data_IF_380407786031
#
_entry.id   IF_380407786031
#
_cell.length_a   1.000
_cell.length_b   1.000
_cell.length_c   1.000
_cell.angle_alpha   90.00
_cell.angle_beta   90.00
_cell.angle_gamma   90.00
#
_symmetry.space_group_name_H-M   'P 1'
#
loop_
_entity.id
_entity.type
_entity.pdbx_description
1 polymer ?
#
# COMPACT_ATOMS: atom_id res chain seq x y z
N UNK A 1 -16.89 -16.82 28.19
CA UNK A 1 -16.03 -15.60 27.44
C UNK A 1 -15.19 -15.25 28.94
N UNK A 2 -13.92 -15.82 28.91
CA UNK A 2 -13.51 -15.02 30.07
C UNK A 2 -13.08 -13.50 30.47
N UNK A 3 -13.00 -13.09 31.94
CA UNK A 3 -12.94 -11.97 32.23
C UNK A 3 -11.67 -11.16 31.60
N UNK A 4 -10.56 -11.94 31.86
CA UNK A 4 -9.18 -11.86 31.76
C UNK A 4 -9.63 -11.17 30.27
N UNK A 5 -9.80 -12.04 29.45
CA UNK A 5 -10.13 -11.79 27.69
C UNK A 5 -10.89 -10.36 27.24
N UNK A 6 -11.88 -10.66 28.04
CA UNK A 6 -12.51 -9.27 27.73
C UNK A 6 -12.07 -7.82 28.07
N UNK A 7 -11.01 -8.00 29.48
CA UNK A 7 -10.40 -6.82 30.12
C UNK A 7 -9.08 -6.50 29.09
N UNK A 8 -8.46 -7.57 28.54
CA UNK A 8 -7.66 -7.21 27.47
C UNK A 8 -7.75 -6.97 25.98
N UNK A 9 -9.30 -6.91 25.62
CA UNK A 9 -9.66 -6.46 24.24
C UNK A 9 -9.98 -5.16 25.08
N UNK A 10 -10.67 -4.77 25.71
CA UNK A 10 -10.89 -3.24 26.47
C UNK A 10 -9.37 -2.71 26.02
N UNK A 11 -9.11 -3.11 27.48
CA UNK A 11 -7.49 -2.02 27.36
C UNK A 11 -6.65 -2.33 25.70
N UNK A 12 -6.86 -3.06 25.37
CA UNK A 12 -6.34 -2.62 23.94
C UNK A 12 -7.11 -1.62 22.72
N UNK A 13 -8.17 -1.70 23.01
CA UNK A 13 -9.37 -0.84 22.42
C UNK A 13 -8.56 0.56 22.38
N UNK A 14 -8.96 0.84 24.39
CA UNK A 14 -8.32 2.46 24.83
C UNK A 14 -7.17 2.79 24.39
N UNK A 15 -5.86 1.72 24.13
CA UNK A 15 -5.15 1.84 23.69
C UNK A 15 -4.69 2.70 22.83
N UNK A 16 -5.31 2.06 21.81
CA UNK A 16 -5.53 2.51 20.52
C UNK A 16 -5.77 3.75 20.15
N UNK A 17 -7.00 3.31 20.60
CA UNK A 17 -7.40 5.43 20.62
C UNK A 17 -6.78 5.85 21.22
N UNK A 18 -6.17 6.13 22.58
CA UNK A 18 -5.16 6.73 23.12
C UNK A 18 -4.09 7.23 22.36
N UNK A 19 -3.40 5.76 20.99
CA UNK A 19 -2.80 6.39 20.13
C UNK A 19 -3.04 7.28 18.94
N UNK A 20 -4.16 7.30 18.40
CA UNK A 20 -4.78 7.73 17.28
C UNK A 20 -5.05 9.46 17.67
N UNK A 21 -4.97 10.00 18.98
CA UNK A 21 -5.27 11.09 19.31
C UNK A 21 -4.04 12.21 19.88
N UNK A 22 -2.80 11.41 19.69
CA UNK A 22 -1.38 12.18 19.63
C UNK A 22 -0.99 12.10 18.17
N UNK A 23 -1.37 11.06 17.09
CA UNK A 23 -0.82 10.74 15.98
C UNK A 23 -1.83 11.94 15.37
N UNK A 24 -3.30 12.17 15.19
CA UNK A 24 -3.45 13.40 14.90
C UNK A 24 -3.46 14.58 15.51
N UNK A 25 -2.85 14.77 16.24
CA UNK A 25 -2.70 16.41 16.39
C UNK A 25 -0.80 16.79 16.35
N UNK A 26 -0.15 15.61 15.56
CA UNK A 26 0.93 15.78 14.75
C UNK A 26 0.80 16.95 13.29
N UNK A 27 1.46 17.40 12.97
CA UNK A 27 1.91 18.18 11.70
C UNK A 27 1.42 17.23 10.23
N UNK A 28 0.46 17.46 9.36
CA UNK A 28 0.33 16.82 8.51
C UNK A 28 1.68 16.37 7.59
N UNK A 29 2.47 16.74 7.70
CA UNK A 29 3.62 16.33 7.00
C UNK A 29 4.43 14.93 8.16
N UNK A 30 4.39 15.20 9.21
CA UNK A 30 4.76 14.05 10.02
C UNK A 30 3.46 13.00 9.89
N UNK A 31 2.16 13.42 10.10
CA UNK A 31 1.23 12.06 10.30
C UNK A 31 1.65 11.29 8.52
N UNK A 32 2.14 11.96 7.55
CA UNK A 32 1.86 11.15 6.46
C UNK A 32 3.06 10.20 6.61
N UNK A 33 4.35 11.10 6.95
CA UNK A 33 5.04 10.01 7.42
C UNK A 33 5.47 8.96 8.38
N UNK A 34 4.84 9.38 9.14
CA UNK A 34 3.99 7.84 10.57
C UNK A 34 3.14 6.77 9.60
N UNK A 35 2.00 7.30 8.54
CA UNK A 35 1.60 6.44 8.33
C UNK A 35 1.80 5.53 6.97
N UNK A 36 2.70 6.06 7.01
CA UNK A 36 3.60 5.87 5.54
C UNK A 36 4.80 4.71 5.91
N UNK A 37 5.12 4.79 7.50
CA UNK A 37 6.27 4.01 8.17
C UNK A 37 5.61 2.95 9.07
N UNK A 38 4.64 2.88 9.30
CA UNK A 38 3.46 1.95 9.69
C UNK A 38 2.78 1.08 8.92
N UNK A 39 2.15 2.07 7.96
CA UNK A 39 1.91 1.17 6.88
C UNK A 39 3.11 -0.12 6.22
N UNK A 40 4.27 -0.12 6.36
CA UNK A 40 5.77 -0.67 5.90
C UNK A 40 6.03 -1.60 7.05
N UNK A 41 5.96 -1.15 8.08
CA UNK A 41 6.51 -2.01 9.74
C UNK A 41 5.03 -3.17 9.80
N UNK A 42 3.78 -3.22 9.85
CA UNK A 42 2.84 -3.65 9.92
C UNK A 42 3.00 -4.79 9.21
N UNK A 43 3.45 -4.57 7.81
CA UNK A 43 3.44 -5.69 7.14
C UNK A 43 4.84 -7.06 7.02
N UNK A 44 5.71 -6.08 7.71
CA UNK A 44 7.13 -6.43 7.76
C UNK A 44 6.89 -7.48 9.10
N UNK A 45 5.47 -6.90 9.97
CA UNK A 45 5.96 -7.42 11.05
C UNK A 45 4.86 -8.63 11.41
N UNK A 46 3.56 -8.54 10.47
CA UNK A 46 2.98 -9.14 10.01
C UNK A 46 3.17 -11.02 9.18
N UNK A 47 4.06 -10.33 8.10
CA UNK A 47 4.99 -11.63 7.23
C UNK A 47 6.12 -12.50 8.82
N UNK A 48 6.68 -11.88 9.69
CA UNK A 48 7.78 -12.21 10.51
C UNK A 48 6.46 -12.79 11.30
N UNK A 49 5.71 -12.64 11.90
CA UNK A 49 4.69 -13.38 13.19
C UNK A 49 4.06 -14.87 12.01
N UNK A 50 3.79 -14.41 10.76
CA UNK A 50 3.10 -15.56 10.02
C UNK A 50 4.07 -16.49 9.98
N UNK A 51 5.36 -16.08 9.88
CA UNK A 51 5.97 -17.36 9.58
C UNK A 51 6.53 -18.13 10.85
N UNK A 52 7.06 -16.88 11.47
CA UNK A 52 7.43 -18.32 12.75
C UNK A 52 6.33 -18.86 13.41
N UNK A 53 4.88 -18.11 14.19
CA UNK A 53 4.18 -19.05 14.19
C UNK A 53 3.59 -20.46 13.11
N UNK A 54 4.09 -20.14 12.55
CA UNK A 54 3.74 -21.30 11.46
C UNK A 54 5.09 -22.15 11.45
N UNK A 55 6.23 -21.66 11.11
CA UNK A 55 7.18 -22.87 11.43
C UNK A 55 7.31 -23.62 12.71
N UNK A 56 6.85 -22.81 14.06
CA UNK A 56 6.53 -23.36 15.50
C UNK A 56 5.57 -24.45 15.01
N UNK A 57 4.49 -24.05 15.02
CA UNK A 57 3.34 -25.22 14.62
C UNK A 57 3.53 -26.13 14.11
N UNK A 58 4.60 -26.35 13.26
CA UNK A 58 5.38 -27.19 12.15
C UNK A 58 5.91 -28.24 13.12
N UNK A 59 6.98 -27.60 13.89
CA UNK A 59 7.72 -27.96 14.78
C UNK A 59 7.43 -28.47 15.86
N UNK A 60 6.20 -28.34 16.03
CA UNK A 60 5.36 -29.16 17.72
C UNK A 60 4.60 -29.86 16.75
N UNK A 61 3.94 -30.08 15.73
CA UNK A 61 3.30 -31.21 15.35
C UNK A 61 4.55 -32.26 15.02
N UNK A 62 6.31 -32.24 14.51
CA UNK A 62 7.15 -32.72 14.25
C UNK A 62 7.45 -33.46 15.30
N UNK A 63 7.58 -32.93 16.74
CA UNK A 63 7.77 -33.31 17.70
C UNK A 63 7.30 -34.26 18.68
N UNK A 64 5.51 -33.92 18.35
CA UNK A 64 4.61 -35.02 18.28
C UNK A 64 5.24 -36.48 18.86
N UNK A 65 4.66 -36.97 20.02
CA UNK A 65 4.99 -38.26 20.29
C UNK A 65 4.04 -39.56 20.11
N UNK A 66 2.78 -39.05 19.61
CA UNK A 66 1.80 -39.23 19.75
C UNK A 66 1.30 -39.78 18.58
N UNK A 67 -0.07 -40.43 18.21
CA UNK A 67 -0.47 -41.00 16.77
C UNK A 67 -1.12 -39.44 16.59
N UNK A 68 -0.97 -39.44 15.06
CA UNK A 68 -1.68 -37.61 14.73
C UNK A 68 -3.04 -38.03 15.15
N UNK A 69 -3.63 -37.03 15.85
CA UNK A 69 -4.98 -36.79 15.86
C UNK A 69 -5.75 -36.03 14.65
N UNK A 70 -6.86 -36.18 14.03
CA UNK A 70 -7.20 -34.92 12.99
C UNK A 70 -7.47 -33.68 13.10
N UNK A 71 -7.38 -33.41 13.84
CA UNK A 71 -7.43 -32.35 14.39
C UNK A 71 -5.75 -31.44 14.66
N UNK A 72 -5.07 -31.93 14.63
CA UNK A 72 -3.28 -31.84 14.81
C UNK A 72 -2.81 -31.58 13.28
N UNK A 73 -3.60 -32.57 12.42
CA UNK A 73 -3.25 -33.12 11.12
C UNK A 73 -3.72 -31.88 10.27
N UNK A 74 -5.24 -31.02 10.60
CA UNK A 74 -6.00 -29.91 9.96
C UNK A 74 -5.07 -28.83 10.46
N UNK A 75 -4.42 -28.72 11.90
CA UNK A 75 -3.82 -27.36 12.26
C UNK A 75 -1.71 -27.28 11.29
N UNK A 76 -1.39 -28.73 10.91
CA UNK A 76 -0.55 -28.89 10.34
C UNK A 76 -0.34 -27.96 8.74
N UNK A 77 -2.15 -28.76 8.10
CA UNK A 77 -1.99 -28.26 6.79
C UNK A 77 -2.42 -26.58 6.78
N UNK A 78 -3.38 -25.98 7.65
CA UNK A 78 -3.13 -24.55 7.95
C UNK A 78 -1.86 -23.92 7.93
N UNK A 79 -1.09 -24.30 9.01
CA UNK A 79 0.66 -23.42 8.81
C UNK A 79 1.00 -23.90 7.83
N UNK A 80 0.74 -25.10 6.72
CA UNK A 80 1.59 -25.35 5.62
C UNK A 80 0.89 -24.38 4.56
N UNK A 81 -0.61 -24.55 4.24
CA UNK A 81 -1.12 -23.55 3.66
C UNK A 81 -0.86 -21.62 3.96
N UNK A 82 -0.54 -21.28 5.30
CA UNK A 82 -0.04 -20.42 5.83
C UNK A 82 1.76 -19.73 5.10
N UNK A 83 2.39 -20.52 5.04
CA UNK A 83 3.59 -20.59 4.22
C UNK A 83 3.73 -20.09 2.97
N UNK A 84 2.82 -21.06 2.10
CA UNK A 84 2.30 -20.74 0.69
C UNK A 84 1.81 -19.51 0.48
N UNK A 85 1.38 -18.88 1.42
CA UNK A 85 0.37 -17.63 1.54
C UNK A 85 1.41 -16.11 1.29
N UNK A 86 2.93 -16.57 2.09
CA UNK A 86 4.03 -16.01 2.21
C UNK A 86 4.33 -15.27 0.65
N UNK A 87 4.91 -16.46 -0.15
CA UNK A 87 5.18 -15.86 -1.20
C UNK A 87 4.43 -14.90 -2.24
N UNK A 88 2.91 -15.42 -2.34
CA UNK A 88 1.67 -14.63 -2.60
C UNK A 88 1.88 -13.13 -2.24
N UNK A 89 1.73 -13.26 -0.70
CA UNK A 89 1.69 -11.50 -0.25
C UNK A 89 2.90 -10.84 -0.38
N UNK A 90 4.10 -11.53 -0.55
CA UNK A 90 5.02 -11.00 -1.49
C UNK A 90 4.77 -9.77 -2.68
N UNK A 91 4.21 -11.48 -3.50
CA UNK A 91 4.17 -10.83 -4.70
C UNK A 91 2.99 -9.38 -5.04
N UNK A 92 2.03 -9.86 -4.65
CA UNK A 92 0.79 -8.75 -3.88
C UNK A 92 1.61 -7.30 -3.57
N UNK A 93 2.62 -7.24 -2.82
CA UNK A 93 2.94 -6.15 -2.33
C UNK A 93 4.18 -5.60 -3.61
N UNK A 94 4.80 -6.60 -3.91
CA UNK A 94 5.65 -5.82 -5.47
C UNK A 94 4.31 -5.43 -5.94
N UNK A 95 3.51 -6.02 -6.51
CA UNK A 95 2.70 -5.10 -7.54
C UNK A 95 2.06 -4.45 -7.21
N UNK A 96 1.86 -3.79 -6.03
CA UNK A 96 1.32 -2.12 -5.66
C UNK A 96 2.42 -1.09 -6.04
N UNK A 97 4.04 -1.69 -5.60
CA UNK A 97 4.44 -0.82 -5.96
C UNK A 97 5.23 -0.08 -7.40
N UNK A 98 4.63 -1.56 -8.40
CA UNK A 98 4.74 -1.41 -9.86
C UNK A 98 3.60 -0.66 -10.34
N UNK A 99 2.02 -0.77 -9.70
CA UNK A 99 1.24 0.08 -10.33
C UNK A 99 1.64 1.67 -9.60
N UNK A 100 1.91 1.72 -8.42
CA UNK A 100 2.23 3.23 -8.22
C UNK A 100 3.21 3.82 -9.02
N UNK A 101 4.83 2.80 -9.61
CA UNK A 101 5.12 3.48 -10.73
C UNK A 101 4.39 3.77 -11.90
N UNK A 102 3.68 2.72 -12.91
CA UNK A 102 3.20 3.04 -13.54
C UNK A 102 2.20 4.71 -13.67
N UNK A 103 1.42 4.77 -12.06
CA UNK A 103 0.61 5.51 -12.70
C UNK A 103 1.24 7.06 -12.46
N UNK A 104 2.26 7.11 -11.11
CA UNK A 104 3.19 8.13 -11.94
C UNK A 104 3.82 8.02 -13.06
N UNK A 105 3.82 7.61 -13.71
CA UNK A 105 4.31 7.94 -15.21
C UNK A 105 3.20 8.54 -16.21
N UNK A 106 2.38 7.87 -15.81
CA UNK A 106 0.88 8.46 -16.96
C UNK A 106 0.54 9.89 -15.81
N UNK A 107 0.79 9.91 -15.11
CA UNK A 107 0.66 11.32 -14.58
C UNK A 107 2.15 12.41 -15.02
N UNK A 108 3.25 11.79 -15.02
CA UNK A 108 4.23 12.76 -15.99
C UNK A 108 3.96 12.85 -17.43
N UNK A 109 3.37 11.62 -17.98
CA UNK A 109 2.90 12.14 -19.38
C UNK A 109 1.69 12.58 -19.50
N UNK A 110 0.91 12.54 -18.75
CA UNK A 110 -0.41 13.86 -19.08
C UNK A 110 0.06 15.02 -18.85
N UNK A 111 0.82 15.50 -17.90
CA UNK A 111 1.48 16.83 -17.80
C UNK A 111 1.99 17.35 -19.02
N UNK A 112 2.94 16.46 -19.06
CA UNK A 112 4.31 16.55 -20.54
C UNK A 112 2.96 16.82 -21.90
N UNK A 113 1.99 16.10 -22.37
CA UNK A 113 0.93 16.22 -23.53
C UNK A 113 0.57 17.55 -22.41
N UNK A 114 -0.33 18.27 -21.67
CA UNK A 114 -0.92 19.75 -21.32
C UNK A 114 0.12 20.48 -21.59
N UNK A 115 1.50 20.12 -21.69
CA UNK A 115 2.28 21.52 -21.86
C UNK A 115 2.75 21.52 -23.59
N UNK A 116 2.82 20.51 -24.02
CA UNK A 116 2.61 20.60 -25.46
C UNK A 116 1.21 21.31 -26.36
N UNK A 117 0.28 20.19 -25.99
CA UNK A 117 -1.10 21.01 -26.62
C UNK A 117 -1.13 22.49 -26.04
N UNK A 118 -0.39 23.30 -24.71
CA UNK A 118 -0.36 24.89 -24.94
C UNK A 118 0.89 25.39 -25.70
N UNK A 119 1.87 24.43 -25.99
CA UNK A 119 2.56 25.74 -26.82
C UNK A 119 2.44 25.09 -27.81
N UNK A 120 1.55 24.21 -28.56
CA UNK A 120 1.15 24.16 -30.27
C UNK A 120 0.21 25.45 -30.40
N UNK A 121 -1.14 25.39 -29.27
CA UNK A 121 -2.20 26.45 -29.24
C UNK A 121 -1.29 28.11 -29.24
N UNK A 122 -0.50 28.05 -28.78
CA UNK A 122 0.74 29.17 -28.51
C UNK A 122 1.50 29.65 -30.23
N UNK A 123 1.97 28.55 -30.34
CA UNK A 123 2.99 28.45 -31.82
C UNK A 123 1.62 28.79 -33.05
N UNK A 124 0.70 28.20 -33.03
CA UNK A 124 -0.72 28.31 -33.80
C UNK A 124 -1.73 29.68 -34.18
N UNK A 125 -1.67 30.29 -32.61
CA UNK A 125 -2.03 31.52 -32.41
C UNK A 125 -1.18 32.34 -33.38
N UNK A 126 0.29 32.09 -32.55
CA UNK A 126 1.28 33.18 -33.50
C UNK A 126 1.31 33.34 -34.87
N UNK A 127 1.21 31.68 -35.29
CA UNK A 127 1.11 31.52 -37.24
C UNK A 127 -0.46 32.56 -37.33
N UNK A 128 -0.96 32.52 -37.28
CA UNK A 128 -2.66 33.32 -37.17
C UNK A 128 -1.95 34.72 -37.19
N UNK A 129 -1.48 35.44 -36.45
CA UNK A 129 -1.07 36.80 -36.71
C UNK A 129 -0.76 37.84 -37.91
N UNK A 130 -0.06 36.93 -38.83
CA UNK A 130 0.97 37.44 -39.53
C UNK A 130 -0.19 37.32 -40.73
N UNK A 131 -0.61 36.35 -40.54
CA UNK A 131 -1.91 36.22 -41.95
C UNK A 131 -3.10 37.05 -41.64
N UNK A 132 -3.68 37.69 -40.56
CA UNK A 132 -4.57 38.52 -40.15
C UNK A 132 -3.88 40.36 -40.68
N UNK A 133 -2.75 40.25 -39.62
CA UNK A 133 -1.57 41.52 -39.98
C UNK A 133 -1.74 41.53 -41.52
N UNK A 134 -1.22 40.75 -42.67
CA UNK A 134 -1.26 41.09 -43.71
C UNK A 134 -2.42 41.08 -44.83
N UNK A 135 -3.05 40.77 -44.42
CA UNK A 135 -4.65 40.63 -44.71
C UNK A 135 -5.07 42.30 -44.64
N UNK A 136 -5.25 43.08 -43.40
CA UNK A 136 -5.54 44.02 -42.78
C UNK A 136 -4.28 45.28 -43.90
N UNK A 137 -3.68 44.78 -44.31
CA UNK A 137 -2.37 45.82 -44.81
C UNK A 137 -2.90 46.24 -46.17
N UNK A 138 -4.02 45.65 -47.38
CA UNK A 138 -4.37 45.52 -48.31
C UNK A 138 -5.37 46.56 -48.60
N UNK A 139 -4.86 48.21 -49.07
CA UNK A 139 -5.82 49.37 -49.58
C UNK A 139 -6.95 48.93 -50.43
N UNK A 140 -8.06 48.98 -50.54
CA UNK A 140 -9.66 48.74 -50.94
C UNK A 140 -9.13 49.62 -52.57
#
# INVERSE_FOLDING_TARGET
MDLSLLSFIVGTIIALIGLSIPIAALEESKRDNLVRFWKRWIKIVFLIVLVVNSTFGIWLFWHSTGAPTRGEVLVLLMHIFNLFGVPFILFMTAMDNVLDVRNAKRSELEEKVRSLELQVQALTSFKALPAAAAAASKPI
#
